data_IF_465580682731
#
_entry.id   IF_465580682731
#
_cell.length_a   1.000
_cell.length_b   1.000
_cell.length_c   1.000
_cell.angle_alpha   90.00
_cell.angle_beta   90.00
_cell.angle_gamma   90.00
#
_symmetry.space_group_name_H-M   'P 1'
#
loop_
_entity.id
_entity.type
_entity.pdbx_description
1 polymer ?
#
# COMPACT_ATOMS: atom_id res chain seq x y z
N UNK A 1 7.73 3.32 -12.25
CA UNK A 1 7.06 3.48 -10.80
C UNK A 1 6.67 2.29 -10.50
N UNK A 2 7.28 1.33 -9.67
CA UNK A 2 6.67 0.17 -9.50
C UNK A 2 6.25 0.66 -7.40
N UNK A 3 5.03 0.76 -7.44
CA UNK A 3 4.11 1.05 -6.08
C UNK A 3 4.44 -1.03 -5.70
N UNK A 4 5.45 -1.06 -5.28
CA UNK A 4 5.17 -1.86 -4.70
C UNK A 4 4.97 -1.90 -3.26
N UNK A 5 3.38 -2.09 -2.60
CA UNK A 5 2.76 -1.67 -1.68
C UNK A 5 3.53 -2.68 -0.39
N UNK A 6 4.24 -2.11 0.27
CA UNK A 6 4.92 -2.84 1.47
C UNK A 6 3.38 -3.23 2.33
N UNK A 7 3.29 -4.33 1.83
CA UNK A 7 2.44 -5.14 2.92
C UNK A 7 3.31 -5.22 4.24
N UNK A 8 3.11 -4.82 5.26
CA UNK A 8 3.05 -4.90 6.21
C UNK A 8 3.56 -5.99 7.16
N UNK A 9 4.53 -7.03 6.53
CA UNK A 9 4.78 -8.10 7.20
C UNK A 9 4.18 -7.97 8.52
N UNK A 10 3.34 -9.07 8.61
CA UNK A 10 2.57 -9.21 9.83
C UNK A 10 3.35 -10.35 10.52
N UNK A 11 4.92 -10.33 11.53
CA UNK A 11 5.34 -10.91 12.18
C UNK A 11 4.14 -11.81 13.11
N UNK A 12 3.92 -12.73 12.39
CA UNK A 12 2.76 -13.77 13.36
C UNK A 12 3.65 -13.97 14.76
N UNK A 13 2.94 -13.49 15.94
CA UNK A 13 3.56 -13.26 17.09
C UNK A 13 3.71 -15.04 17.46
N UNK A 14 4.54 -16.10 18.72
CA UNK A 14 4.24 -17.26 18.85
C UNK A 14 3.24 -17.86 19.59
N UNK A 15 2.36 -18.42 19.25
CA UNK A 15 1.27 -19.69 19.47
C UNK A 15 0.85 -19.10 20.33
N UNK A 16 0.02 -17.95 19.95
CA UNK A 16 -1.30 -17.50 20.32
C UNK A 16 -2.41 -18.60 21.00
N UNK A 17 -3.11 -17.91 22.10
CA UNK A 17 -4.09 -18.92 22.53
C UNK A 17 -5.36 -19.29 21.79
N UNK A 18 -5.81 -20.84 22.03
CA UNK A 18 -6.67 -21.00 21.27
C UNK A 18 -8.27 -20.79 21.75
N UNK A 19 -8.63 -19.76 21.32
CA UNK A 19 -10.16 -18.88 21.46
C UNK A 19 -11.15 -20.00 21.54
N UNK A 20 -11.55 -20.38 20.19
CA UNK A 20 -12.54 -21.49 19.68
C UNK A 20 -11.78 -22.85 18.99
N UNK A 21 -13.18 -23.82 18.83
CA UNK A 21 -12.53 -24.37 17.99
C UNK A 21 -13.52 -25.09 17.51
N UNK A 22 -13.97 -25.22 15.78
CA UNK A 22 -15.09 -25.64 14.88
C UNK A 22 -13.93 -27.23 14.69
N UNK A 23 -14.78 -27.91 14.85
CA UNK A 23 -14.33 -29.38 14.70
C UNK A 23 -12.87 -29.49 15.32
N UNK A 24 -11.90 -29.72 14.19
CA UNK A 24 -10.50 -29.79 13.95
C UNK A 24 -9.77 -28.59 13.87
N UNK A 25 -10.62 -27.51 13.68
CA UNK A 25 -9.69 -26.47 13.14
C UNK A 25 -10.01 -25.08 14.21
N UNK A 26 -8.26 -24.72 14.77
CA UNK A 26 -8.81 -24.03 15.61
C UNK A 26 -8.99 -22.31 15.14
N UNK A 27 -9.21 -21.48 16.19
CA UNK A 27 -9.77 -20.22 15.64
C UNK A 27 -8.39 -19.59 17.55
N UNK A 28 -7.46 -18.82 17.01
CA UNK A 28 -6.92 -18.16 17.93
C UNK A 28 -6.81 -17.12 18.37
N UNK A 29 -6.50 -16.16 19.47
CA UNK A 29 -6.66 -14.93 20.22
C UNK A 29 -6.49 -14.13 19.15
N UNK A 30 -5.03 -13.92 18.66
CA UNK A 30 -4.72 -13.05 17.43
C UNK A 30 -5.47 -12.71 16.00
N UNK A 31 -6.30 -13.72 15.57
CA UNK A 31 -7.26 -13.99 14.41
C UNK A 31 -7.88 -13.28 14.76
N UNK A 32 -8.66 -13.44 16.05
CA UNK A 32 -9.67 -12.86 16.91
C UNK A 32 -9.60 -11.59 16.97
N UNK A 33 -8.45 -10.84 17.68
CA UNK A 33 -8.24 -9.25 17.48
C UNK A 33 -7.86 -8.40 16.47
N UNK A 34 -7.14 -9.43 15.53
CA UNK A 34 -6.55 -9.00 14.51
C UNK A 34 -8.14 -8.32 13.25
N UNK A 35 -9.42 -9.46 13.41
CA UNK A 35 -10.59 -9.27 12.90
C UNK A 35 -11.14 -8.18 13.28
N UNK A 36 -11.22 -7.90 15.32
CA UNK A 36 -11.71 -6.90 15.79
C UNK A 36 -11.12 -5.58 15.36
N UNK A 37 -9.76 -5.73 15.25
CA UNK A 37 -9.07 -4.38 14.77
C UNK A 37 -9.60 -3.95 13.02
N UNK A 38 -9.40 -4.87 12.29
CA UNK A 38 -9.51 -4.51 11.13
C UNK A 38 -11.15 -4.07 10.60
N UNK A 39 -12.15 -4.65 11.30
CA UNK A 39 -13.65 -4.43 11.08
C UNK A 39 -13.77 -3.74 11.91
N UNK A 40 -13.08 -2.66 13.14
CA UNK A 40 -13.78 -1.92 14.28
C UNK A 40 -14.65 -2.73 14.92
N UNK A 41 -14.38 -3.93 15.25
CA UNK A 41 -15.65 -5.01 16.21
C UNK A 41 -15.32 -5.28 17.17
N UNK A 42 -16.29 -5.17 18.43
CA UNK A 42 -15.81 -5.72 19.79
C UNK A 42 -15.61 -7.36 19.28
N UNK A 43 -14.32 -7.77 20.59
CA UNK A 43 -13.91 -8.87 20.76
C UNK A 43 -14.94 -10.30 20.03
N UNK A 44 -16.08 -10.01 21.11
CA UNK A 44 -17.27 -11.62 20.74
C UNK A 44 -17.61 -10.99 19.52
N UNK A 45 -18.10 -10.30 18.91
CA UNK A 45 -18.38 -10.17 17.04
C UNK A 45 -17.45 -10.73 16.45
N UNK A 46 -15.98 -10.55 16.33
CA UNK A 46 -15.00 -11.00 16.07
C UNK A 46 -15.12 -12.39 16.11
N UNK A 47 -15.01 -12.73 17.19
CA UNK A 47 -14.80 -14.05 17.37
C UNK A 47 -15.86 -15.05 16.76
N UNK A 48 -17.05 -14.52 16.98
CA UNK A 48 -18.40 -15.11 16.11
C UNK A 48 -18.11 -14.97 14.67
N UNK A 49 -17.48 -14.39 13.78
CA UNK A 49 -17.23 -13.92 12.74
C UNK A 49 -16.31 -14.71 12.36
N UNK A 50 -15.28 -14.82 13.26
CA UNK A 50 -14.32 -16.02 12.51
C UNK A 50 -14.62 -17.71 12.78
N UNK A 51 -15.99 -17.78 13.64
CA UNK A 51 -16.56 -19.10 13.59
C UNK A 51 -17.40 -19.28 12.61
N UNK A 52 -17.97 -18.14 12.17
CA UNK A 52 -19.15 -18.29 11.01
C UNK A 52 -17.91 -18.58 9.53
N UNK A 53 -16.48 -17.58 9.96
CA UNK A 53 -15.91 -18.22 8.52
C UNK A 53 -15.34 -19.59 8.27
N UNK A 54 -14.63 -20.14 9.52
CA UNK A 54 -14.63 -21.32 9.66
C UNK A 54 -15.37 -22.48 9.35
N UNK A 55 -16.75 -22.46 9.30
CA UNK A 55 -18.05 -23.25 9.07
C UNK A 55 -18.40 -22.43 7.72
N UNK A 56 -18.12 -22.06 6.75
CA UNK A 56 -17.99 -21.74 5.83
C UNK A 56 -17.14 -22.04 4.71
N UNK A 57 -15.91 -22.30 5.17
CA UNK A 57 -14.53 -22.49 4.73
C UNK A 57 -14.88 -24.07 4.77
N UNK A 58 -15.15 -25.24 5.57
CA UNK A 58 -15.37 -26.07 5.69
C UNK A 58 -16.46 -26.87 4.71
N UNK A 59 -17.60 -26.18 4.41
CA UNK A 59 -18.69 -26.35 3.83
C UNK A 59 -18.24 -25.94 2.18
N UNK A 60 -17.43 -25.22 2.06
CA UNK A 60 -16.76 -24.68 0.71
C UNK A 60 -15.50 -25.90 0.28
N UNK A 61 -14.66 -26.50 0.96
CA UNK A 61 -13.95 -27.84 0.69
C UNK A 61 -14.71 -29.20 0.57
N UNK A 62 -16.02 -29.44 1.62
CA UNK A 62 -16.95 -30.70 1.30
C UNK A 62 -17.45 -30.42 -0.26
N UNK A 63 -17.76 -29.23 -0.96
CA UNK A 63 -18.08 -29.29 -2.21
C UNK A 63 -17.52 -28.86 -2.79
N UNK A 64 -16.02 -28.91 -2.51
CA UNK A 64 -14.89 -29.14 -3.90
C UNK A 64 -14.54 -27.93 -4.44
N UNK A 65 -14.71 -26.61 -3.82
CA UNK A 65 -14.72 -25.32 -4.47
C UNK A 65 -13.05 -25.14 -4.76
N UNK A 66 -12.37 -25.65 -3.60
CA UNK A 66 -10.96 -25.41 -3.96
C UNK A 66 -10.25 -25.83 -4.91
N UNK A 67 -10.81 -26.76 -5.33
CA UNK A 67 -10.27 -27.41 -6.93
C UNK A 67 -11.24 -26.36 -8.15
N UNK A 68 -11.54 -25.51 -7.81
CA UNK A 68 -12.35 -24.20 -8.76
C UNK A 68 -11.22 -24.10 -9.46
N UNK A 69 -11.03 -23.72 -10.55
CA UNK A 69 -9.36 -23.06 -11.33
C UNK A 69 -9.42 -21.54 -10.92
N UNK A 70 -10.58 -20.61 -10.72
CA UNK A 70 -10.41 -19.52 -9.97
C UNK A 70 -9.60 -19.25 -8.58
N UNK A 71 -10.20 -20.11 -7.80
CA UNK A 71 -9.53 -20.20 -6.48
C UNK A 71 -8.42 -21.32 -6.43
N UNK A 72 -8.09 -21.91 -7.18
CA UNK A 72 -6.81 -22.81 -7.09
C UNK A 72 -5.99 -21.78 -7.27
N UNK A 73 -5.63 -20.98 -8.89
CA UNK A 73 -5.32 -20.13 -9.04
C UNK A 73 -4.96 -19.25 -8.35
N UNK A 74 -5.78 -18.78 -7.33
CA UNK A 74 -5.69 -17.29 -6.58
C UNK A 74 -4.70 -17.98 -5.26
N UNK A 75 -5.45 -18.97 -4.84
CA UNK A 75 -3.98 -19.55 -3.85
C UNK A 75 -2.72 -19.97 -4.32
N UNK A 76 -2.62 -20.52 -5.60
CA UNK A 76 -1.27 -20.15 -6.44
C UNK A 76 -0.54 -18.98 -6.19
N UNK A 77 -1.40 -18.29 -6.76
CA UNK A 77 -0.59 -17.09 -6.95
C UNK A 77 0.01 -15.94 -5.41
N UNK A 78 -0.96 -16.55 -4.22
CA UNK A 78 -0.73 -16.56 -2.90
C UNK A 78 0.76 -16.77 -3.03
N UNK A 79 0.82 -18.19 -2.68
CA UNK A 79 2.13 -18.77 -2.38
C UNK A 79 2.93 -18.08 -3.42
N UNK A 80 2.60 -18.01 -4.38
CA UNK A 80 3.97 -17.08 -5.37
C UNK A 80 4.49 -15.86 -4.55
N UNK A 81 3.39 -14.93 -4.19
CA UNK A 81 3.65 -13.79 -3.22
C UNK A 81 4.52 -13.88 -2.43
N UNK A 82 3.86 -14.77 -1.45
CA UNK A 82 4.45 -15.08 -0.03
C UNK A 82 5.69 -15.72 -0.05
N UNK A 83 6.34 -16.67 -1.18
CA UNK A 83 7.39 -16.61 -1.26
C UNK A 83 8.71 -15.76 -1.96
N UNK A 84 7.97 -14.84 -2.51
CA UNK A 84 8.79 -13.47 -3.02
C UNK A 84 9.10 -12.45 -1.79
N UNK A 85 8.09 -12.82 -0.56
CA UNK A 85 7.90 -11.62 0.80
C UNK A 85 9.23 -13.00 1.06
N UNK A 86 8.76 -13.89 1.39
CA UNK A 86 10.34 -15.06 1.97
C UNK A 86 11.36 -14.71 2.15
N UNK A 87 11.86 -14.94 0.60
CA UNK A 87 12.70 -14.72 -0.32
C UNK A 87 13.67 -13.46 0.09
N UNK A 88 12.68 -12.14 0.08
CA UNK A 88 13.31 -10.52 0.26
C UNK A 88 13.90 -10.57 1.68
N UNK A 89 12.92 -11.32 2.69
CA UNK A 89 13.19 -10.95 4.16
C UNK A 89 14.55 -11.62 4.41
N UNK A 90 15.02 -12.83 3.79
CA UNK A 90 15.79 -13.68 3.94
C UNK A 90 16.87 -13.33 3.21
N UNK A 91 17.29 -12.29 2.10
CA UNK A 91 18.22 -12.72 1.61
C UNK A 91 18.16 -10.84 1.02
N UNK A 92 17.47 -9.60 1.49
CA UNK A 92 17.60 -8.29 1.58
C UNK A 92 17.31 -7.86 2.52
N UNK A 93 16.28 -7.74 3.21
CA UNK A 93 15.93 -6.98 4.61
C UNK A 93 16.49 -7.44 5.66
N UNK A 94 16.66 -8.61 5.85
CA UNK A 94 17.79 -9.12 7.06
C UNK A 94 18.90 -8.45 6.91
N UNK A 95 19.56 -8.42 5.78
CA UNK A 95 21.00 -7.54 5.66
C UNK A 95 21.16 -6.42 5.73
N UNK A 96 19.66 -5.47 6.04
CA UNK A 96 19.73 -3.96 6.16
C UNK A 96 20.04 -3.61 7.61
N UNK A 97 21.20 -2.65 8.13
CA UNK A 97 21.03 -2.35 9.00
C UNK A 97 21.63 -1.16 9.13
N UNK A 98 20.79 0.07 9.72
CA UNK A 98 21.05 1.64 9.72
C UNK A 98 21.79 1.84 11.10
N UNK A 99 23.18 2.61 9.83
CA UNK A 99 23.95 3.14 10.97
C UNK A 99 24.10 4.69 11.08
N UNK A 100 24.89 5.50 11.48
CA UNK A 100 25.12 7.02 11.68
C UNK A 100 25.05 7.45 10.32
N UNK A 101 26.21 6.56 9.66
CA UNK A 101 26.48 7.22 8.16
C UNK A 101 25.17 7.02 7.11
N UNK A 102 24.06 7.02 7.54
CA UNK A 102 22.81 6.66 6.55
C UNK A 102 22.06 7.41 7.07
N UNK A 103 22.18 7.70 8.11
CA UNK A 103 21.53 8.92 8.78
C UNK A 103 21.88 10.72 8.04
N UNK A 104 22.56 10.88 8.04
CA UNK A 104 23.35 11.78 7.45
C UNK A 104 22.92 12.08 5.90
N UNK A 105 22.82 11.74 4.80
CA UNK A 105 22.12 11.93 3.64
C UNK A 105 19.95 12.56 4.35
N UNK A 106 19.89 11.98 4.98
CA UNK A 106 18.38 12.41 4.69
C UNK A 106 18.07 13.40 5.89
N UNK A 107 19.35 13.56 6.86
CA UNK A 107 19.70 14.82 7.91
C UNK A 107 19.80 16.24 7.21
N UNK A 108 21.08 16.02 5.95
CA UNK A 108 21.11 17.12 5.18
C UNK A 108 20.53 17.52 4.66
N UNK A 109 18.96 16.57 3.67
CA UNK A 109 18.18 16.73 3.13
C UNK A 109 17.31 17.43 4.08
N UNK A 110 16.98 17.69 5.10
CA UNK A 110 16.14 17.98 5.93
C UNK A 110 16.45 19.18 6.86
N UNK A 111 17.34 19.14 6.79
CA UNK A 111 18.23 20.58 7.51
C UNK A 111 18.96 21.45 6.88
N UNK A 112 19.72 21.12 5.82
CA UNK A 112 20.07 21.93 4.83
C UNK A 112 19.51 23.22 4.51
N UNK A 113 19.90 24.45 4.46
CA UNK A 113 18.74 25.10 3.76
C UNK A 113 19.67 26.17 3.22
N UNK A 114 19.34 27.02 2.20
CA UNK A 114 19.99 27.94 1.76
C UNK A 114 18.84 29.10 1.12
N UNK A 115 19.23 30.12 1.33
CA UNK A 115 18.25 31.80 0.89
C UNK A 115 18.38 31.88 -0.58
N UNK A 116 17.74 32.00 -1.07
CA UNK A 116 17.77 31.87 -2.49
C UNK A 116 16.85 32.40 -3.50
N UNK A 117 17.30 33.03 -4.50
CA UNK A 117 16.27 33.94 -5.39
C UNK A 117 16.28 33.31 -7.24
N UNK A 118 15.40 32.70 -7.92
CA UNK A 118 15.36 32.04 -8.96
C UNK A 118 14.41 33.06 -10.05
N UNK A 119 14.63 32.56 -11.34
CA UNK A 119 14.20 32.64 -12.40
C UNK A 119 13.60 31.06 -13.44
N UNK A 120 12.46 31.80 -13.47
CA UNK A 120 12.42 29.75 -14.36
C UNK A 120 12.29 30.75 -16.06
N UNK A 121 12.65 29.32 -17.01
CA UNK A 121 12.51 29.66 -18.66
C UNK A 121 12.15 28.60 -19.18
N UNK A 122 11.38 28.96 -20.31
CA UNK A 122 10.98 27.72 -21.10
C UNK A 122 12.23 26.72 -21.47
N UNK A 123 12.76 27.47 -22.24
CA UNK A 123 13.98 26.91 -23.00
C UNK A 123 15.43 27.51 -22.29
N UNK A 124 16.60 26.47 -22.57
CA UNK A 124 17.68 26.84 -22.41
C UNK A 124 18.41 27.86 -22.96
N UNK A 125 17.99 28.30 -24.11
CA UNK A 125 18.12 29.42 -24.77
C UNK A 125 17.86 31.08 -24.16
N UNK A 126 16.87 31.19 -23.75
CA UNK A 126 16.33 31.71 -22.92
C UNK A 126 16.83 32.09 -21.61
N UNK A 127 17.19 30.81 -21.28
CA UNK A 127 17.33 30.81 -19.56
C UNK A 127 19.18 31.43 -19.57
N UNK A 128 20.00 31.34 -20.74
CA UNK A 128 20.99 31.28 -21.13
C UNK A 128 21.43 33.12 -21.06
N UNK A 129 20.39 33.91 -21.96
CA UNK A 129 19.88 35.18 -22.34
C UNK A 129 19.85 36.18 -20.64
N UNK A 130 18.56 35.57 -20.18
CA UNK A 130 18.33 35.91 -18.59
C UNK A 130 19.70 35.84 -17.60
N UNK A 131 20.48 34.83 -17.90
CA UNK A 131 22.00 34.52 -17.04
C UNK A 131 22.92 35.89 -17.77
N UNK A 132 22.62 36.08 -18.66
CA UNK A 132 24.24 37.08 -19.21
C UNK A 132 23.38 38.31 -19.03
N UNK A 133 22.08 38.64 -18.51
CA UNK A 133 21.68 39.87 -18.07
C UNK A 133 22.01 40.22 -17.04
N UNK A 134 21.70 39.34 -16.20
CA UNK A 134 21.99 38.99 -14.75
C UNK A 134 23.74 39.29 -14.39
N UNK A 135 24.11 38.69 -15.31
CA UNK A 135 25.85 38.95 -15.16
C UNK A 135 25.92 40.72 -15.62
N UNK A 136 25.53 40.87 -16.45
CA UNK A 136 25.53 42.11 -16.86
C UNK A 136 24.88 43.30 -15.69
N UNK A 137 24.61 42.70 -14.00
CA UNK A 137 24.18 43.93 -13.39
C UNK A 137 22.47 44.05 -13.28
N UNK A 138 22.29 43.36 -14.06
CA UNK A 138 20.09 43.59 -14.30
C UNK A 138 19.94 42.89 -13.25
N UNK A 139 18.37 43.20 -12.96
CA UNK A 139 18.23 42.36 -11.23
C UNK A 139 17.15 41.49 -11.79
N UNK A 140 17.58 40.52 -10.71
CA UNK A 140 16.59 39.12 -10.71
C UNK A 140 15.09 39.34 -10.27
N UNK A 141 15.08 40.61 -9.62
CA UNK A 141 13.49 40.79 -9.25
C UNK A 141 12.59 40.96 -10.09
N UNK A 142 13.68 41.63 -11.67
CA UNK A 142 12.62 42.48 -12.92
C UNK A 142 13.11 40.89 -13.75
N UNK A 143 13.58 40.21 -14.05
CA UNK A 143 13.74 39.11 -14.68
C UNK A 143 12.62 38.05 -13.97
N UNK A 144 12.68 38.05 -12.65
CA UNK A 144 11.22 37.01 -11.90
C UNK A 144 10.16 37.32 -12.73
N UNK A 145 9.49 38.47 -13.16
CA UNK A 145 8.38 39.01 -13.57
C UNK A 145 7.94 38.29 -14.98
N UNK A 146 8.89 38.30 -15.31
CA UNK A 146 8.96 37.49 -16.98
C UNK A 146 8.98 35.70 -17.08
N UNK A 147 9.21 35.13 -15.52
CA UNK A 147 9.20 33.65 -15.33
C UNK A 147 7.55 33.07 -15.74
N UNK A 148 7.72 31.92 -16.61
CA UNK A 148 6.77 31.32 -16.53
C UNK A 148 5.88 31.00 -15.53
N UNK A 149 6.25 30.92 -14.19
CA UNK A 149 5.65 29.90 -13.33
C UNK A 149 5.07 31.21 -12.29
N UNK A 150 3.65 31.48 -12.53
CA UNK A 150 3.38 32.16 -11.10
C UNK A 150 3.59 31.91 -10.09
N UNK A 151 4.03 30.87 -9.25
CA UNK A 151 4.55 31.46 -7.74
C UNK A 151 5.80 32.36 -7.87
N UNK A 152 7.01 32.03 -9.05
CA UNK A 152 8.02 32.39 -9.33
C UNK A 152 8.08 34.29 -9.10
N UNK A 153 6.62 34.47 -10.02
CA UNK A 153 6.27 35.38 -10.63
C UNK A 153 5.58 36.88 -9.38
N UNK A 154 4.69 35.82 -8.53
CA UNK A 154 3.96 36.15 -7.36
C UNK A 154 4.99 36.58 -6.22
N UNK A 155 6.33 36.08 -6.25
CA UNK A 155 7.34 36.53 -4.87
C UNK A 155 7.81 37.34 -5.74
N UNK A 156 8.18 37.59 -6.77
CA UNK A 156 9.19 38.54 -7.66
C UNK A 156 10.54 37.54 -8.06
N UNK A 157 10.74 36.17 -8.05
CA UNK A 157 12.04 35.26 -7.50
C UNK A 157 12.51 35.03 -6.81
N UNK A 158 11.74 35.88 -5.21
CA UNK A 158 12.42 35.42 -3.66
C UNK A 158 12.03 33.87 -3.19
N UNK A 159 12.61 33.38 -3.21
CA UNK A 159 11.95 31.93 -2.25
C UNK A 159 12.17 31.96 -0.89
N UNK A 160 13.04 32.56 -0.29
CA UNK A 160 13.54 32.76 1.20
C UNK A 160 14.34 31.70 1.34
N UNK A 161 14.22 30.98 2.61
CA UNK A 161 15.14 30.07 2.91
C UNK A 161 13.96 28.46 2.34
N UNK A 162 14.98 27.48 2.09
CA UNK A 162 14.05 26.28 1.64
C UNK A 162 15.27 25.40 2.27
N UNK A 163 15.05 24.53 2.71
CA UNK A 163 15.79 22.96 2.73
C UNK A 163 15.54 22.62 1.73
N UNK A 164 17.08 21.65 1.46
CA UNK A 164 17.86 20.98 0.64
C UNK A 164 16.54 19.65 0.01
N UNK A 165 16.05 19.48 0.75
CA UNK A 165 14.93 18.41 0.15
C UNK A 165 13.17 19.16 -0.62
N UNK A 166 13.18 20.39 -0.19
CA UNK A 166 12.43 20.84 -0.76
C UNK A 166 12.68 21.41 -2.51
N UNK A 167 13.84 21.25 -3.08
CA UNK A 167 14.49 21.49 -4.02
C UNK A 167 14.51 20.64 -4.98
N UNK A 168 13.97 20.84 -6.57
CA UNK A 168 14.39 19.78 -7.07
C UNK A 168 15.87 19.03 -7.52
N UNK A 169 16.41 18.01 -7.49
CA UNK A 169 17.55 17.42 -6.86
C UNK A 169 18.51 18.26 -7.45
N UNK A 170 18.76 18.56 -9.03
CA UNK A 170 19.62 19.26 -9.35
C UNK A 170 19.56 20.27 -9.72
N UNK A 171 18.93 21.07 -8.42
CA UNK A 171 18.88 22.61 -8.33
C UNK A 171 19.15 22.54 -7.03
N UNK A 172 19.34 21.35 -6.23
CA UNK A 172 20.14 21.23 -4.67
C UNK A 172 21.24 21.09 -5.07
N UNK A 173 21.59 20.27 -5.87
CA UNK A 173 23.10 19.90 -6.14
C UNK A 173 24.07 21.52 -6.84
N UNK A 174 23.35 21.81 -7.88
CA UNK A 174 23.81 23.09 -8.06
C UNK A 174 24.06 24.54 -7.15
N UNK A 175 22.77 24.68 -6.46
CA UNK A 175 22.32 25.57 -5.32
C UNK A 175 23.33 25.40 -4.09
N UNK A 176 24.12 24.30 -3.51
CA UNK A 176 24.87 24.36 -2.44
C UNK A 176 26.07 24.27 -2.87
N UNK A 177 26.28 24.04 -4.42
CA UNK A 177 27.44 24.32 -4.70
C UNK A 177 28.09 25.85 -5.40
N UNK A 178 27.39 26.19 -5.50
CA UNK A 178 27.36 27.93 -6.07
C UNK A 178 27.99 28.55 -5.07
N UNK A 179 28.43 29.41 -5.57
CA UNK A 179 28.98 31.01 -4.83
C UNK A 179 27.74 31.98 -4.76
N UNK A 180 28.76 32.24 -3.63
CA UNK A 180 27.02 33.21 -2.80
C UNK A 180 27.03 34.60 -3.98
N UNK A 181 26.04 35.28 -4.04
CA UNK A 181 25.53 36.09 -4.54
C UNK A 181 26.17 36.55 -6.17
N UNK A 182 25.97 35.35 -6.94
CA UNK A 182 26.31 35.20 -8.10
C UNK A 182 25.43 34.21 -8.97
N UNK A 183 25.01 35.07 -9.91
CA UNK A 183 23.96 34.61 -10.97
C UNK A 183 24.75 33.25 -11.29
N UNK A 184 24.00 32.21 -11.04
CA UNK A 184 24.38 30.57 -11.54
C UNK A 184 23.16 30.02 -12.32
N UNK A 185 23.48 28.85 -13.43
CA UNK A 185 22.67 28.35 -13.74
C UNK A 185 23.08 28.32 -15.20
N UNK A 186 22.09 28.07 -16.70
CA UNK A 186 20.79 27.04 -16.19
C UNK A 186 20.82 25.75 -16.01
N UNK A 187 20.06 25.33 -14.92
CA UNK A 187 19.96 24.15 -14.66
C UNK A 187 18.73 23.32 -14.83
N UNK A 188 18.53 22.39 -15.70
CA UNK A 188 16.98 21.77 -15.86
C UNK A 188 16.66 21.27 -14.51
N UNK A 189 15.53 21.60 -14.99
CA UNK A 189 14.10 21.42 -13.61
C UNK A 189 13.16 20.26 -14.91
N UNK A 190 12.04 20.06 -13.83
CA UNK A 190 11.00 19.24 -14.61
C UNK A 190 9.91 20.77 -15.41
N UNK A 191 9.94 21.95 -14.73
CA UNK A 191 9.24 23.08 -15.54
C UNK A 191 10.13 23.59 -16.91
N UNK A 192 11.19 23.07 -16.98
CA UNK A 192 12.32 24.14 -17.42
C UNK A 192 13.50 24.26 -17.43
N UNK A 193 13.98 25.45 -17.43
CA UNK A 193 15.26 25.87 -17.30
C UNK A 193 15.77 26.85 -15.92
N UNK A 194 16.10 26.98 -14.82
CA UNK A 194 16.45 27.85 -14.08
C UNK A 194 17.60 28.12 -13.78
N UNK A 195 18.10 29.78 -13.20
CA UNK A 195 19.00 30.44 -12.79
C UNK A 195 18.48 31.16 -11.59
N UNK A 196 19.62 30.80 -11.08
CA UNK A 196 19.41 31.39 -9.10
C UNK A 196 20.59 31.95 -8.97
N UNK A 197 20.36 32.53 -7.36
CA UNK A 197 21.38 33.21 -7.04
C UNK A 197 20.98 32.93 -5.43
N UNK A 198 22.18 32.30 -4.81
CA UNK A 198 22.39 32.20 -3.64
C UNK A 198 23.11 33.04 -2.51
N UNK A 199 21.78 33.84 -1.85
CA UNK A 199 22.25 34.45 -1.08
C UNK A 199 23.08 34.34 0.52
N UNK A 200 22.48 33.26 0.70
CA UNK A 200 22.87 32.24 2.37
C UNK A 200 22.53 31.15 1.98
N UNK A 201 23.45 30.47 3.27
CA UNK A 201 23.31 28.77 3.02
C UNK A 201 24.13 28.65 4.63
N UNK A 202 22.97 27.63 5.31
CA UNK A 202 23.23 26.86 6.13
C UNK A 202 23.60 25.65 6.03
N UNK A 203 24.33 24.70 6.38
CA UNK A 203 24.61 23.51 6.40
C UNK A 203 24.27 23.12 8.15
N UNK A 204 23.95 21.99 7.96
CA UNK A 204 23.36 21.60 9.45
C UNK A 204 24.71 20.80 10.02
N UNK A 205 24.74 20.93 11.55
CA UNK A 205 25.85 20.52 12.12
C UNK A 205 25.63 18.65 12.37
N UNK A 206 26.62 17.86 11.83
CA UNK A 206 26.28 16.24 11.81
C UNK A 206 26.77 15.75 13.24
N UNK A 207 27.35 17.07 14.45
CA UNK A 207 27.30 16.44 15.52
C UNK A 207 25.69 16.87 16.14
N UNK A 208 25.09 17.44 15.27
CA UNK A 208 24.04 17.57 16.33
C UNK A 208 22.79 16.47 15.27
N UNK A 209 23.29 15.63 14.68
CA UNK A 209 22.29 14.62 14.24
C UNK A 209 21.81 13.59 15.28
N UNK A 210 20.35 13.63 15.13
CA UNK A 210 19.93 13.10 16.01
C UNK A 210 19.50 11.52 16.16
N UNK A 211 20.27 10.53 16.46
CA UNK A 211 20.36 9.53 15.84
C UNK A 211 19.26 8.75 16.32
N UNK A 212 18.18 8.76 17.32
CA UNK A 212 17.42 8.25 17.60
C UNK A 212 15.90 8.75 17.04
N UNK A 213 15.82 9.49 16.42
CA UNK A 213 15.00 9.85 15.36
C UNK A 213 13.73 9.15 14.78
N UNK A 214 12.63 8.29 15.18
CA UNK A 214 12.12 7.26 14.24
C UNK A 214 12.37 7.58 12.59
N UNK A 215 11.63 8.91 12.60
CA UNK A 215 11.21 9.15 11.33
C UNK A 215 12.36 9.08 10.14
N UNK A 216 13.60 9.68 11.25
CA UNK A 216 15.01 9.87 10.39
C UNK A 216 15.47 8.29 9.91
N UNK A 217 15.48 7.82 10.97
CA UNK A 217 15.77 6.27 10.65
C UNK A 217 14.81 5.03 9.84
N UNK A 218 13.72 5.53 9.81
CA UNK A 218 12.28 4.86 9.24
C UNK A 218 12.82 5.13 7.53
N UNK A 219 13.29 6.51 6.97
CA UNK A 219 13.62 7.03 5.61
C UNK A 219 14.99 6.34 5.06
N UNK A 220 15.70 6.49 6.28
CA UNK A 220 17.38 5.48 5.69
C UNK A 220 17.08 4.13 5.72
N UNK A 221 15.95 3.98 6.55
CA UNK A 221 16.05 2.13 6.24
C UNK A 221 15.34 2.19 4.86
N UNK A 222 14.15 2.36 4.61
CA UNK A 222 13.55 2.28 3.25
C UNK A 222 14.91 2.73 2.34
N UNK A 223 15.21 3.39 2.11
CA UNK A 223 16.20 4.24 0.87
C UNK A 223 17.69 2.94 1.22
N UNK A 224 17.76 2.12 2.01
CA UNK A 224 18.66 0.97 2.15
C UNK A 224 17.67 0.06 1.15
N UNK A 225 16.73 -0.69 2.10
CA UNK A 225 15.76 -1.43 1.40
C UNK A 225 15.98 -1.35 -0.19
N UNK A 226 15.35 -0.32 -0.49
CA UNK A 226 15.26 -0.11 -1.91
C UNK A 226 16.36 -0.23 -2.73
N UNK A 227 17.80 0.02 -2.32
CA UNK A 227 19.19 -0.01 -2.45
C UNK A 227 19.40 -1.44 -2.94
N UNK A 228 19.31 -1.80 -1.64
CA UNK A 228 19.58 -3.56 -1.81
C UNK A 228 18.32 -4.66 -2.75
N UNK A 229 17.34 -4.02 -2.87
CA UNK A 229 16.32 -4.33 -4.00
C UNK A 229 16.83 -4.42 -5.02
N UNK A 230 17.12 -3.23 -5.61
CA UNK A 230 17.60 -3.19 -6.65
C UNK A 230 18.93 -3.84 -7.52
N UNK A 231 20.21 -3.61 -6.56
CA UNK A 231 21.26 -4.36 -6.88
C UNK A 231 20.76 -6.37 -6.65
N UNK A 232 19.63 -6.99 -6.11
CA UNK A 232 19.45 -7.91 -5.85
C UNK A 232 18.72 -8.44 -7.17
N UNK A 233 17.64 -7.46 -7.62
CA UNK A 233 16.70 -7.83 -9.24
C UNK A 233 17.64 -7.40 -9.94
N UNK A 234 18.99 -6.67 -9.96
CA UNK A 234 19.86 -6.19 -10.82
C UNK A 234 20.89 -7.72 -11.49
N UNK A 235 21.06 -8.57 -9.95
CA UNK A 235 21.70 -9.32 -10.39
C UNK A 235 21.02 -10.76 -10.76
N UNK A 236 19.86 -11.19 -10.21
CA UNK A 236 19.22 -11.76 -10.87
C UNK A 236 18.89 -11.88 -12.86
N UNK A 237 18.82 -10.63 -13.17
CA UNK A 237 18.83 -10.16 -14.57
C UNK A 237 19.84 -10.69 -15.19
N UNK A 238 21.59 -10.24 -14.68
CA UNK A 238 22.24 -10.50 -15.10
C UNK A 238 22.56 -12.14 -15.07
N UNK A 239 22.15 -12.76 -14.13
CA UNK A 239 22.29 -14.30 -14.07
C UNK A 239 21.31 -14.84 -15.31
N UNK A 240 20.00 -14.21 -15.42
CA UNK A 240 18.61 -14.45 -16.33
C UNK A 240 19.52 -14.80 -17.74
N UNK A 241 20.19 -13.42 -18.27
CA UNK A 241 20.66 -13.07 -19.34
C UNK A 241 22.27 -13.83 -20.00
N UNK A 242 22.77 -14.62 -18.77
CA UNK A 242 23.44 -15.69 -18.91
C UNK A 242 23.09 -16.74 -19.31
N UNK A 243 21.88 -17.21 -18.67
CA UNK A 243 21.15 -18.56 -18.72
C UNK A 243 20.42 -18.68 -20.44
N UNK A 244 20.10 -17.31 -20.69
CA UNK A 244 19.08 -17.51 -21.90
C UNK A 244 20.49 -17.82 -22.93
N UNK A 245 21.75 -16.80 -23.19
CA UNK A 245 22.57 -17.17 -23.82
C UNK A 245 23.28 -18.71 -24.11
N UNK A 246 23.02 -19.35 -22.73
CA UNK A 246 23.40 -20.74 -23.02
C UNK A 246 22.59 -21.38 -23.82
N UNK A 247 21.03 -21.32 -23.66
CA UNK A 247 20.63 -22.10 -24.30
C UNK A 247 19.82 -21.72 -25.71
N UNK A 248 20.88 -20.70 -26.55
CA UNK A 248 20.62 -20.43 -27.74
C UNK A 248 19.24 -19.99 -28.14
N UNK A 249 18.24 -19.51 -27.21
CA UNK A 249 17.34 -18.81 -27.49
C UNK A 249 16.60 -18.09 -27.42
N UNK A 250 15.44 -17.58 -27.63
CA UNK A 250 14.96 -16.19 -27.64
C UNK A 250 15.40 -15.38 -25.84
N UNK A 251 15.55 -14.20 -25.40
CA UNK A 251 15.63 -14.08 -23.78
C UNK A 251 14.33 -14.39 -23.37
N UNK A 252 13.95 -15.35 -21.90
CA UNK A 252 12.90 -14.86 -22.00
C UNK A 252 12.60 -13.51 -21.17
N UNK A 253 11.67 -12.71 -21.66
CA UNK A 253 10.72 -11.11 -21.28
C UNK A 253 10.46 -11.36 -19.97
N UNK A 254 11.06 -11.74 -18.99
CA UNK A 254 10.93 -11.34 -17.80
C UNK A 254 10.78 -10.72 -17.18
N UNK A 255 9.96 -9.98 -16.38
CA UNK A 255 9.96 -8.53 -15.26
C UNK A 255 10.24 -8.74 -13.85
N UNK A 256 10.87 -8.01 -13.45
CA UNK A 256 11.09 -7.67 -12.20
C UNK A 256 10.16 -9.14 -11.18
N UNK A 257 8.97 -8.54 -11.07
CA UNK A 257 8.24 -9.71 -10.47
C UNK A 257 8.66 -11.50 -10.68
N UNK A 258 8.85 -11.27 -11.71
CA UNK A 258 8.68 -12.91 -12.48
C UNK A 258 10.04 -13.69 -12.26
N UNK A 259 10.89 -12.31 -12.13
CA UNK A 259 12.19 -13.11 -11.51
C UNK A 259 12.13 -13.09 -10.43
N UNK A 260 11.47 -12.57 -9.68
CA UNK A 260 11.56 -12.58 -8.02
C UNK A 260 11.06 -13.78 -7.78
N UNK A 261 9.70 -14.38 -8.14
CA UNK A 261 9.24 -15.30 -8.20
C UNK A 261 9.74 -16.64 -8.71
N UNK A 262 10.09 -16.95 -9.40
CA UNK A 262 11.08 -17.95 -9.67
C UNK A 262 12.23 -18.22 -9.23
N UNK A 263 13.16 -17.31 -9.17
CA UNK A 263 13.83 -17.28 -7.79
C UNK A 263 13.59 -17.52 -6.26
N UNK A 264 12.39 -17.03 -5.65
CA UNK A 264 12.23 -17.74 -5.00
C UNK A 264 11.29 -18.95 -4.63
N UNK A 265 10.56 -19.21 -5.38
CA UNK A 265 9.83 -20.98 -5.65
C UNK A 265 11.17 -21.79 -6.25
N UNK A 266 12.14 -21.24 -6.59
CA UNK A 266 13.99 -22.19 -6.88
C UNK A 266 13.96 -22.48 -5.50
N UNK A 267 13.83 -21.56 -5.04
CA UNK A 267 15.05 -21.81 -3.02
C UNK A 267 14.11 -22.08 -2.58
N UNK A 268 13.25 -22.62 -2.36
CA UNK A 268 12.00 -23.22 -1.36
C UNK A 268 11.01 -22.61 -0.62
N UNK A 269 11.26 -21.22 -0.84
CA UNK A 269 10.78 -20.05 0.05
C UNK A 269 8.82 -20.54 0.22
N UNK A 270 8.73 -20.79 -0.86
CA UNK A 270 7.06 -21.23 -1.06
C UNK A 270 6.93 -22.16 -0.50
N UNK A 271 7.29 -23.08 0.38
CA UNK A 271 6.98 -24.25 1.68
C UNK A 271 7.63 -23.78 2.94
N UNK A 272 7.97 -22.71 3.21
CA UNK A 272 8.35 -22.32 4.74
C UNK A 272 6.96 -22.49 5.73
N UNK A 273 7.34 -23.27 6.59
CA UNK A 273 5.74 -22.83 7.60
C UNK A 273 5.16 -21.53 7.83
N UNK A 274 5.62 -20.80 8.19
CA UNK A 274 5.21 -19.21 7.87
C UNK A 274 4.29 -19.23 6.40
N UNK A 275 5.17 -19.73 5.29
CA UNK A 275 4.24 -18.89 4.59
C UNK A 275 3.25 -20.41 3.97
N UNK A 276 3.18 -21.45 4.63
CA UNK A 276 1.91 -22.87 4.58
C UNK A 276 0.88 -21.60 5.47
N UNK A 277 0.92 -21.43 6.96
CA UNK A 277 0.39 -21.07 7.44
C UNK A 277 -0.81 -19.72 7.09
N UNK A 278 0.38 -18.79 6.28
CA UNK A 278 -0.28 -17.45 5.85
C UNK A 278 -0.85 -17.99 4.71
N UNK A 279 -0.76 -18.65 4.27
CA UNK A 279 -1.91 -19.40 2.65
C UNK A 279 -2.72 -20.61 3.20
N UNK A 280 -2.83 -20.94 4.28
CA UNK A 280 -3.85 -21.64 4.77
C UNK A 280 -5.40 -20.91 5.28
N UNK A 281 -4.52 -19.55 6.28
CA UNK A 281 -5.39 -18.89 6.23
C UNK A 281 -6.37 -17.99 5.02
N UNK A 282 -5.54 -17.45 4.13
CA UNK A 282 -5.92 -17.09 2.71
C UNK A 282 -6.74 -17.84 2.14
N UNK A 283 -6.79 -19.11 2.12
CA UNK A 283 -7.13 -20.28 1.17
C UNK A 283 -7.99 -20.05 2.19
N UNK A 284 -8.88 -20.38 3.74
CA UNK A 284 -9.93 -20.16 4.20
C UNK A 284 -10.78 -19.31 4.11
N UNK A 285 -10.53 -17.84 4.06
CA UNK A 285 -11.12 -16.91 3.90
C UNK A 285 -11.29 -16.51 2.39
N UNK A 286 -10.54 -17.38 1.39
CA UNK A 286 -11.10 -17.26 0.13
C UNK A 286 -12.07 -18.41 0.04
N UNK A 287 -12.32 -19.19 0.31
CA UNK A 287 -13.15 -20.36 0.19
C UNK A 287 -14.74 -20.21 1.19
N UNK A 288 -14.51 -19.56 2.18
CA UNK A 288 -15.46 -18.90 2.82
C UNK A 288 -16.54 -17.84 1.75
N UNK A 289 -15.76 -17.12 1.64
CA UNK A 289 -16.07 -16.00 0.64
C UNK A 289 -16.80 -16.60 -0.86
N UNK A 290 -15.88 -17.58 -1.40
CA UNK A 290 -16.84 -18.57 -2.44
C UNK A 290 -17.94 -18.91 -2.28
N UNK A 291 -18.00 -20.08 -1.14
CA UNK A 291 -19.49 -19.99 -0.54
C UNK A 291 -20.51 -19.02 -0.43
N UNK A 292 -20.26 -18.24 -0.08
CA UNK A 292 -21.11 -17.22 0.67
C UNK A 292 -21.68 -16.61 -0.79
N UNK A 293 -20.75 -15.99 -1.56
CA UNK A 293 -20.97 -15.79 -2.84
C UNK A 293 -21.83 -16.50 -4.00
N UNK A 294 -21.47 -18.15 -3.67
CA UNK A 294 -22.35 -18.74 -4.61
C UNK A 294 -24.03 -18.66 -3.77
N UNK A 295 -23.96 -18.89 -2.75
CA UNK A 295 -24.86 -19.09 -2.04
C UNK A 295 -26.20 -17.71 -1.96
N UNK A 296 -25.21 -16.62 -1.77
CA UNK A 296 -25.65 -15.23 -2.03
C UNK A 296 -26.62 -14.93 -3.28
N UNK A 297 -26.17 -15.62 -4.67
CA UNK A 297 -26.12 -15.64 -6.11
C UNK A 297 -27.45 -16.40 -6.17
N UNK A 298 -27.41 -17.58 -5.53
CA UNK A 298 -28.18 -18.81 -6.15
C UNK A 298 -29.49 -18.25 -5.05
N UNK A 299 -29.48 -16.74 -4.08
CA UNK A 299 -31.06 -16.59 -4.07
C UNK A 299 -31.53 -15.75 -4.55
N UNK A 300 -31.31 -15.53 -6.03
CA UNK A 300 -32.17 -14.65 -6.94
C UNK A 300 -32.67 -13.40 -7.04
N UNK A 301 -33.30 -12.97 -7.84
CA UNK A 301 -33.31 -11.44 -8.47
C UNK A 301 -34.72 -11.32 -7.48
N UNK A 302 -35.28 -10.40 -7.33
CA UNK A 302 -36.50 -9.67 -6.00
C UNK A 302 -37.59 -9.57 -7.60
N UNK A 303 -38.69 -10.29 -7.48
CA UNK A 303 -39.84 -10.42 -8.34
C UNK A 303 -40.08 -8.25 -8.08
N UNK A 304 -40.56 -8.05 -9.53
CA UNK A 304 -41.31 -6.82 -9.72
C UNK A 304 -42.42 -6.46 -8.30
N UNK A 305 -43.31 -7.35 -8.26
CA UNK A 305 -44.35 -7.52 -7.26
C UNK A 305 -43.48 -7.67 -5.59
N UNK A 306 -42.22 -8.01 -5.73
CA UNK A 306 -41.74 -7.88 -4.24
C UNK A 306 -41.62 -6.33 -4.28
N UNK A 307 -41.03 -5.99 -5.24
CA UNK A 307 -40.49 -4.56 -5.41
C UNK A 307 -41.21 -3.02 -4.74
N UNK A 308 -42.78 -3.86 -5.91
CA UNK A 308 -43.67 -2.79 -5.63
C UNK A 308 -44.63 -3.09 -4.25
N UNK A 309 -44.18 -4.38 -3.04
CA UNK A 309 -44.94 -4.05 -1.96
C UNK A 309 -43.77 -3.74 -1.00
N UNK A 310 -42.34 -3.96 -1.56
CA UNK A 310 -41.90 -2.74 -0.30
C UNK A 310 -42.09 -1.49 -0.26
N UNK A 311 -41.94 -0.94 -1.91
CA UNK A 311 -42.01 0.31 -2.13
C UNK A 311 -43.65 0.97 -1.37
N UNK A 312 -44.76 0.00 -1.11
CA UNK A 312 -46.27 0.47 -0.40
C UNK A 312 -45.75 0.58 0.88
N UNK A 313 -45.51 -0.55 1.33
CA UNK A 313 -44.92 -0.39 2.86
C UNK A 313 -43.97 0.88 3.26
N UNK A 314 -42.82 1.56 2.57
CA UNK A 314 -42.16 2.29 2.86
C UNK A 314 -42.92 3.64 2.43
N UNK A 315 -44.42 4.03 1.55
CA UNK A 315 -44.95 4.89 1.99
C UNK A 315 -45.98 4.77 2.88
N UNK A 316 -46.10 3.74 3.66
CA UNK A 316 -46.86 4.04 5.03
C UNK A 316 -46.73 4.65 6.05
N UNK A 317 -45.00 5.16 5.90
CA UNK A 317 -44.27 5.75 6.98
C UNK A 317 -43.67 7.26 6.82
N UNK A 318 -43.91 7.17 5.34
CA UNK A 318 -43.75 8.56 4.85
C UNK A 318 -44.85 9.93 4.50
N UNK A 319 -44.76 10.75 4.83
CA UNK A 319 -46.07 11.60 4.54
C UNK A 319 -45.74 11.90 3.05
N UNK A 320 -47.09 12.51 2.52
CA UNK A 320 -47.32 12.36 1.12
C UNK A 320 -46.26 13.43 0.16
N UNK A 321 -45.91 14.51 0.93
CA UNK A 321 -45.32 15.43 0.34
C UNK A 321 -43.78 15.12 -0.10
N UNK A 322 -43.23 13.95 0.53
CA UNK A 322 -42.16 13.95 0.50
C UNK A 322 -41.81 12.23 -0.03
N UNK A 323 -43.09 12.00 -0.44
CA UNK A 323 -42.74 10.41 -1.66
C UNK A 323 -42.61 10.68 -2.34
N UNK A 324 -41.09 9.44 -2.85
CA UNK A 324 -40.50 9.78 -4.13
C UNK A 324 -41.53 8.72 -5.27
N UNK A 325 -41.77 9.31 -6.83
CA UNK A 325 -42.46 8.25 -7.72
C UNK A 325 -41.67 7.10 -7.44
N UNK A 326 -42.29 5.85 -7.92
CA UNK A 326 -42.07 4.48 -7.72
C UNK A 326 -41.01 4.35 -8.79
N UNK A 327 -40.97 4.71 -10.05
CA UNK A 327 -40.11 4.31 -11.22
C UNK A 327 -38.81 4.61 -10.77
N UNK A 328 -38.45 5.84 -10.29
CA UNK A 328 -37.07 6.86 -9.66
C UNK A 328 -36.50 5.80 -8.24
N UNK A 329 -37.51 4.94 -7.44
CA UNK A 329 -36.65 4.56 -6.72
C UNK A 329 -37.13 2.92 -6.85
N UNK A 330 -37.57 2.45 -7.87
CA UNK A 330 -37.54 0.74 -7.94
C UNK A 330 -36.17 0.16 -8.17
N UNK A 331 -35.07 0.63 -8.79
CA UNK A 331 -33.93 -0.26 -8.54
C UNK A 331 -33.13 -0.11 -7.50
N UNK A 332 -33.17 1.23 -6.85
CA UNK A 332 -32.91 0.99 -5.34
C UNK A 332 -33.48 0.42 -4.49
N UNK A 333 -34.59 0.17 -4.24
CA UNK A 333 -35.32 -0.87 -3.52
C UNK A 333 -35.43 -2.21 -3.93
N UNK A 334 -35.30 -2.95 -5.21
CA UNK A 334 -34.69 -3.55 -5.81
C UNK A 334 -33.19 -4.34 -5.44
N UNK A 335 -32.20 -3.35 -5.55
CA UNK A 335 -31.06 -3.64 -4.86
C UNK A 335 -30.90 -3.76 -3.21
N UNK A 336 -31.58 -3.33 -2.70
CA UNK A 336 -32.02 -3.45 -1.28
C UNK A 336 -32.53 -4.60 -1.17
N UNK A 337 -33.65 -5.68 -1.64
CA UNK A 337 -34.14 -6.77 -1.48
C UNK A 337 -33.42 -7.47 -1.71
N UNK A 338 -32.18 -7.38 -3.01
CA UNK A 338 -31.58 -8.49 -3.92
C UNK A 338 -30.61 -8.67 -2.49
N UNK A 339 -29.77 -7.48 -1.81
CA UNK A 339 -28.84 -7.87 -0.37
C UNK A 339 -29.37 -8.31 0.55
N UNK A 340 -31.04 -8.24 0.95
CA UNK A 340 -31.36 -8.53 1.69
C UNK A 340 -31.76 -10.01 1.69
N UNK A 341 -32.22 -10.53 0.78
CA UNK A 341 -32.43 -11.64 0.34
C UNK A 341 -30.84 -12.52 0.59
N UNK A 342 -29.69 -11.84 -0.48
CA UNK A 342 -28.88 -12.94 -0.48
C UNK A 342 -28.12 -12.71 0.91
N UNK A 343 -27.98 -12.03 1.71
CA UNK A 343 -27.57 -12.20 3.58
C UNK A 343 -28.48 -13.03 4.15
N UNK A 344 -29.59 -13.34 3.80
CA UNK A 344 -30.54 -14.27 4.60
C UNK A 344 -30.35 -15.48 4.51
N UNK A 345 -29.92 -15.84 2.66
CA UNK A 345 -29.72 -17.09 2.19
C UNK A 345 -27.79 -17.26 3.16
N UNK A 346 -27.59 -16.72 3.32
CA UNK A 346 -25.67 -17.11 3.58
C UNK A 346 -26.48 -17.14 5.18
N UNK A 347 -27.20 -16.51 5.64
CA UNK A 347 -26.85 -16.64 7.40
C UNK A 347 -27.90 -17.70 7.69
N UNK A 348 -29.09 -17.92 6.61
CA UNK A 348 -29.45 -19.39 6.71
C UNK A 348 -28.46 -20.54 6.53
N UNK A 349 -27.65 -20.73 5.51
CA UNK A 349 -26.41 -21.27 5.49
C UNK A 349 -25.88 -21.83 6.80
N UNK A 350 -24.94 -20.85 6.81
CA UNK A 350 -24.52 -20.75 8.39
C UNK A 350 -25.29 -21.11 9.58
N UNK A 351 -26.57 -20.40 9.79
CA UNK A 351 -27.11 -21.17 11.07
C UNK A 351 -27.27 -22.81 10.91
N UNK A 352 -27.35 -23.17 9.65
CA UNK A 352 -27.79 -24.48 9.39
C UNK A 352 -26.33 -25.22 9.70
N UNK A 353 -25.07 -24.66 9.27
CA UNK A 353 -23.71 -25.61 9.40
C UNK A 353 -23.82 -25.50 11.02
N UNK A 354 -23.71 -24.71 11.91
CA UNK A 354 -23.47 -24.46 12.95
C UNK A 354 -24.36 -25.15 13.73
N UNK A 355 -25.53 -26.01 13.41
CA UNK A 355 -26.22 -27.00 14.24
C UNK A 355 -25.91 -28.14 13.92
N UNK A 356 -24.66 -28.22 13.00
CA UNK A 356 -24.13 -29.79 12.50
C UNK A 356 -23.11 -29.53 13.34
N UNK A 357 -22.20 -28.89 13.50
CA UNK A 357 -21.10 -28.59 13.94
C UNK A 357 -20.91 -28.60 15.21
N UNK A 358 -19.83 -29.22 15.92
CA UNK A 358 -19.26 -29.30 17.12
C UNK A 358 -18.38 -27.88 17.22
N UNK A 359 -18.76 -27.13 17.94
CA UNK A 359 -18.19 -25.61 18.56
C UNK A 359 -17.85 -25.18 19.64
N UNK A 360 -16.27 -25.79 20.26
CA UNK A 360 -16.24 -25.58 21.93
C UNK A 360 -15.28 -24.38 21.96
N UNK A 361 -16.11 -23.42 22.56
CA UNK A 361 -15.60 -22.06 23.19
C UNK A 361 -14.41 -22.36 24.36
N UNK A 362 -13.14 -21.04 24.23
CA UNK A 362 -12.31 -21.53 25.91
C UNK A 362 -12.45 -19.59 26.02
N UNK A 363 -13.73 -18.89 26.76
CA UNK A 363 -13.79 -17.72 26.28
C UNK A 363 -12.87 -16.82 27.66
N UNK A 364 -11.98 -17.94 28.16
CA UNK A 364 -10.96 -17.54 29.39
C UNK A 364 -9.50 -17.07 28.76
N UNK A 365 -9.29 -17.56 27.33
CA UNK A 365 -8.92 -17.02 26.50
C UNK A 365 -8.56 -16.25 25.66
N UNK A 366 -9.80 -15.23 26.01
CA UNK A 366 -9.73 -13.99 24.45
C UNK A 366 -8.95 -12.92 25.03
N UNK A 367 -8.19 -12.18 24.03
CA UNK A 367 -7.39 -11.63 24.87
C UNK A 367 -8.34 -9.94 24.88
N UNK A 368 -7.96 -9.30 26.02
CA UNK A 368 -8.19 -7.72 26.65
C UNK A 368 -8.84 -7.35 25.25
N UNK A 369 -9.63 -6.10 25.10
CA UNK A 369 -10.01 -4.68 23.90
C UNK A 369 -8.85 -4.22 23.81
N UNK A 370 -8.69 -4.03 22.57
CA UNK A 370 -7.22 -3.44 22.10
C UNK A 370 -7.29 -1.55 23.92
N UNK A 371 -5.87 -1.67 23.87
CA UNK A 371 -5.84 -0.11 24.48
C UNK A 371 -6.27 0.74 24.03
N UNK A 372 -7.66 1.66 23.43
CA UNK A 372 -7.40 2.43 22.96
C UNK A 372 -6.70 3.61 23.52
N UNK A 373 -6.14 4.64 22.49
CA UNK A 373 -5.47 6.14 23.24
C UNK A 373 -6.63 6.54 23.70
N UNK A 374 -6.39 7.08 24.92
CA UNK A 374 -7.15 8.22 25.03
C UNK A 374 -7.15 9.53 24.30
#
# INVERSE_FOLDING_TARGET
MLGLLLAAALAVPPSSAVVARVEDEAITSDEVAARAQDAGLPMLAALEAEIREVLLAQAARAEGLQREPELAQAVAAARRQLAVESLLEAEVWRAVRVTRADLVPPFHAREDQVRLSLVLRATREEAERSLARLRGGESLIDEAKGSPDPIIQSKSGVLGWVARRNLAPALAEAAFAAPLDTPTGPVQVAKGYTIFVVHEREIADEARLPEADPELRAEAEHRLRQAALERYVAGLRQRQARADQRQKGPPAALDDQALLEREALARGHGRGPEVEAQLQLFERKALARALARRTASAAGLPSDREIEARYREQLAVVTPAGARPFQEVRAVIGEQLRRERAQAAVDALVARLRRGARVVLDEGSLPPPPSGRR
#
